data_IF_832486611119
#
_entry.id   IF_832486611119
#
_cell.length_a   1.000
_cell.length_b   1.000
_cell.length_c   1.000
_cell.angle_alpha   90.00
_cell.angle_beta   90.00
_cell.angle_gamma   90.00
#
_symmetry.space_group_name_H-M   'P 1'
#
loop_
_entity.id
_entity.type
_entity.pdbx_description
1 polymer ?
#
# COMPACT_ATOMS: atom_id res chain seq x y z
N UNK A 1 34.98 -76.07 -7.63
CA UNK A 1 33.48 -76.15 -8.30
C UNK A 1 33.62 -75.34 -7.39
N UNK A 2 33.28 -74.19 -7.61
CA UNK A 2 32.18 -73.82 -8.85
C UNK A 2 31.13 -73.00 -8.08
N UNK A 3 30.74 -71.94 -7.78
CA UNK A 3 29.47 -71.01 -7.77
C UNK A 3 28.81 -70.95 -6.04
N UNK A 4 28.48 -69.93 -5.96
CA UNK A 4 28.31 -67.99 -6.76
C UNK A 4 27.16 -67.65 -5.42
N UNK A 5 26.62 -66.30 -5.59
CA UNK A 5 25.74 -65.40 -5.08
C UNK A 5 25.13 -65.32 -3.59
N UNK A 6 25.21 -64.21 -2.78
CA UNK A 6 24.77 -62.48 -3.77
C UNK A 6 24.96 -61.98 -2.43
N UNK A 7 25.72 -60.79 -2.62
CA UNK A 7 25.72 -59.77 -1.73
C UNK A 7 24.50 -58.71 -2.00
N UNK A 8 23.65 -58.40 -0.63
CA UNK A 8 22.61 -57.76 -0.44
C UNK A 8 22.93 -56.36 -0.14
N UNK A 9 23.29 -55.47 -1.47
CA UNK A 9 22.79 -53.92 -1.32
C UNK A 9 21.68 -53.56 -1.34
N UNK A 10 21.62 -52.79 0.22
CA UNK A 10 20.49 -52.05 0.64
C UNK A 10 20.96 -50.51 -0.43
N UNK A 11 20.60 -50.31 -1.30
CA UNK A 11 20.40 -48.78 -2.29
C UNK A 11 18.89 -48.24 -1.75
N UNK A 12 19.62 -47.26 -0.63
CA UNK A 12 18.86 -46.31 0.01
C UNK A 12 19.03 -44.87 -1.16
N UNK A 13 17.98 -44.97 -2.24
CA UNK A 13 17.74 -43.68 -3.15
C UNK A 13 16.87 -42.61 -2.92
N UNK A 14 17.06 -41.95 -2.00
CA UNK A 14 16.62 -40.20 -1.56
C UNK A 14 17.03 -39.56 -2.77
N UNK A 15 16.07 -39.56 -3.78
CA UNK A 15 16.01 -38.66 -4.80
C UNK A 15 14.89 -37.92 -4.53
N UNK A 16 15.87 -36.45 -3.95
CA UNK A 16 14.97 -35.38 -3.87
C UNK A 16 15.60 -34.57 -5.20
N UNK A 17 14.77 -35.25 -6.26
CA UNK A 17 14.88 -34.24 -7.63
C UNK A 17 14.71 -32.90 -7.64
N UNK A 18 15.92 -32.16 -7.69
CA UNK A 18 15.47 -30.20 -7.87
C UNK A 18 15.18 -30.00 -8.85
N UNK A 19 13.72 -30.24 -8.95
CA UNK A 19 13.71 -29.70 -10.81
C UNK A 19 14.43 -28.38 -10.43
N UNK A 20 15.18 -28.00 -11.53
CA UNK A 20 15.88 -26.89 -12.12
C UNK A 20 14.27 -25.64 -12.63
N UNK A 21 14.14 -25.29 -12.12
CA UNK A 21 13.05 -23.91 -12.79
C UNK A 21 13.40 -23.98 -14.26
N UNK A 22 12.32 -24.72 -15.23
CA UNK A 22 12.09 -24.22 -16.43
C UNK A 22 12.09 -23.47 -16.81
N UNK A 23 12.48 -21.74 -17.44
CA UNK A 23 12.18 -20.83 -18.17
C UNK A 23 11.46 -21.14 -19.44
N UNK A 24 10.45 -20.93 -19.79
CA UNK A 24 9.56 -20.73 -21.38
C UNK A 24 9.31 -19.05 -21.91
N UNK A 25 9.35 -19.17 -23.01
CA UNK A 25 8.89 -17.95 -23.77
C UNK A 25 7.76 -18.72 -24.55
N UNK A 26 6.43 -17.50 -24.29
CA UNK A 26 5.29 -17.59 -24.97
C UNK A 26 4.47 -16.33 -24.38
N UNK A 27 4.04 -16.07 -25.84
CA UNK A 27 2.56 -15.17 -25.80
C UNK A 27 1.98 -15.18 -24.61
N UNK A 28 1.07 -13.86 -23.91
CA UNK A 28 0.63 -13.90 -22.69
C UNK A 28 -1.23 -14.62 -23.09
N UNK A 29 -1.50 -14.83 -24.37
CA UNK A 29 -2.56 -15.54 -25.16
C UNK A 29 -2.58 -17.22 -24.86
N UNK A 30 -1.32 -17.38 -24.59
CA UNK A 30 -1.37 -18.56 -24.26
C UNK A 30 -1.33 -18.80 -22.46
N UNK A 31 -1.17 -17.72 -21.65
CA UNK A 31 -1.97 -18.33 -20.32
C UNK A 31 -3.04 -18.29 -19.76
N UNK A 32 -3.21 -19.74 -19.08
CA UNK A 32 -4.39 -19.91 -18.73
C UNK A 32 -4.72 -19.37 -17.23
N UNK A 33 -5.59 -18.60 -16.60
CA UNK A 33 -5.53 -18.30 -15.62
C UNK A 33 -5.80 -19.20 -14.08
N UNK A 34 -5.31 -19.10 -13.19
CA UNK A 34 -5.92 -20.29 -12.55
C UNK A 34 -6.10 -19.62 -11.44
N UNK A 35 -6.80 -18.26 -11.45
CA UNK A 35 -8.01 -17.66 -10.86
C UNK A 35 -9.11 -17.23 -11.74
N UNK A 36 -10.65 -16.94 -10.96
CA UNK A 36 -11.66 -16.45 -11.67
C UNK A 36 -11.36 -14.99 -11.84
N UNK A 37 -10.86 -14.23 -10.84
CA UNK A 37 -10.67 -12.82 -10.79
C UNK A 37 -10.19 -11.99 -10.80
N UNK A 38 -10.26 -10.56 -11.08
CA UNK A 38 -9.09 -9.75 -10.82
C UNK A 38 -9.31 -8.26 -9.56
N UNK A 39 -8.09 -7.51 -9.57
CA UNK A 39 -8.81 -6.16 -8.95
C UNK A 39 -8.26 -5.52 -10.04
N UNK A 40 -9.68 -5.02 -10.52
CA UNK A 40 -9.36 -3.56 -11.77
C UNK A 40 -8.42 -2.57 -11.50
N UNK A 41 -8.59 -2.06 -9.84
CA UNK A 41 -7.78 -1.10 -9.62
C UNK A 41 -6.40 -1.11 -9.66
N UNK A 42 -5.92 -2.47 -9.09
CA UNK A 42 -4.26 -2.89 -9.35
C UNK A 42 -3.97 -2.95 -10.41
N UNK A 43 -4.77 -3.27 -11.36
CA UNK A 43 -4.31 -3.77 -12.98
C UNK A 43 -4.64 -1.94 -13.47
N UNK A 44 -5.42 -1.02 -13.06
CA UNK A 44 -5.27 0.10 -13.73
C UNK A 44 -3.75 0.55 -13.14
N UNK A 45 -3.58 0.89 -11.79
CA UNK A 45 -2.10 1.35 -11.17
C UNK A 45 -0.73 0.43 -11.90
N UNK A 46 -0.74 -0.49 -12.36
CA UNK A 46 -0.05 -1.14 -13.23
C UNK A 46 0.20 -0.38 -14.57
N UNK A 47 -0.97 -0.39 -15.32
CA UNK A 47 -1.00 0.19 -16.86
C UNK A 47 -0.44 1.78 -16.72
N UNK A 48 -0.98 2.78 -15.37
CA UNK A 48 -0.79 3.95 -15.33
C UNK A 48 0.76 4.18 -14.66
N UNK A 49 1.51 3.16 -14.33
CA UNK A 49 3.11 3.19 -14.35
C UNK A 49 3.64 3.07 -15.49
N UNK A 50 2.84 1.64 -16.24
CA UNK A 50 3.54 1.84 -17.46
C UNK A 50 3.54 3.03 -18.57
N UNK A 51 2.27 4.10 -18.38
CA UNK A 51 2.49 4.84 -19.25
C UNK A 51 3.50 6.18 -19.15
N UNK A 52 3.67 6.41 -17.75
CA UNK A 52 4.86 7.23 -16.68
C UNK A 52 6.25 6.54 -17.18
N UNK A 53 6.40 5.51 -17.39
CA UNK A 53 7.85 5.27 -17.50
C UNK A 53 7.70 4.08 -19.01
N UNK A 54 7.27 4.74 -19.82
CA UNK A 54 7.05 4.15 -20.99
C UNK A 54 9.12 3.86 -21.82
N UNK A 55 9.44 4.84 -21.69
CA UNK A 55 10.92 4.43 -22.22
C UNK A 55 11.65 3.10 -21.45
N UNK A 56 11.48 3.02 -19.93
CA UNK A 56 12.21 2.26 -19.51
C UNK A 56 11.09 0.56 -19.18
N UNK A 57 10.12 0.66 -19.43
CA UNK A 57 9.24 -0.35 -19.63
C UNK A 57 9.41 -1.64 -21.15
N UNK A 58 10.01 -1.00 -21.98
CA UNK A 58 10.55 -1.92 -23.17
C UNK A 58 12.22 -2.47 -22.98
N UNK A 59 12.59 -1.80 -21.65
CA UNK A 59 13.62 -2.36 -21.16
C UNK A 59 13.66 -3.85 -19.64
N UNK A 60 12.30 -3.33 -18.67
CA UNK A 60 11.85 -3.98 -17.72
C UNK A 60 11.72 -5.46 -17.88
N UNK A 61 11.27 -5.99 -18.92
CA UNK A 61 10.15 -6.64 -19.02
C UNK A 61 11.27 -8.42 -18.81
N UNK A 62 12.96 -8.09 -18.74
CA UNK A 62 13.10 -9.18 -18.80
C UNK A 62 13.71 -9.30 -17.03
N UNK A 63 13.72 -7.79 -16.13
CA UNK A 63 14.26 -7.52 -15.09
C UNK A 63 12.94 -7.91 -13.43
N UNK A 64 11.99 -8.14 -14.15
CA UNK A 64 11.04 -8.34 -13.35
C UNK A 64 11.20 -10.24 -12.97
N UNK A 65 10.79 -10.13 -11.36
CA UNK A 65 10.75 -11.58 -10.70
C UNK A 65 9.97 -12.32 -11.60
N UNK A 66 10.38 -13.12 -12.32
CA UNK A 66 9.73 -14.17 -13.01
C UNK A 66 8.29 -14.89 -12.40
N UNK A 67 7.20 -14.63 -13.20
CA UNK A 67 6.41 -15.07 -12.52
C UNK A 67 5.85 -16.45 -13.16
N UNK A 68 5.16 -17.60 -12.49
CA UNK A 68 4.98 -18.65 -12.36
C UNK A 68 4.04 -19.52 -13.29
N UNK A 69 4.14 -20.18 -13.68
CA UNK A 69 3.26 -20.99 -14.00
C UNK A 69 3.41 -22.57 -13.98
N UNK A 70 2.56 -23.58 -14.22
CA UNK A 70 2.39 -24.72 -14.04
C UNK A 70 2.34 -25.59 -15.80
N UNK A 71 3.06 -26.46 -15.94
CA UNK A 71 2.68 -26.91 -17.70
C UNK A 71 1.58 -28.21 -17.04
N UNK A 72 0.75 -28.06 -17.85
CA UNK A 72 -0.77 -29.03 -17.64
C UNK A 72 -0.69 -29.47 -19.32
N UNK A 73 -1.35 -30.54 -18.91
CA UNK A 73 -2.22 -31.98 -19.96
C UNK A 73 -2.07 -30.73 -21.14
N UNK A 74 -1.68 -31.66 -22.42
CA UNK A 74 -2.06 -31.04 -23.95
C UNK A 74 -1.10 -30.11 -24.13
N UNK A 75 0.12 -29.51 -23.24
CA UNK A 75 1.29 -28.20 -23.33
C UNK A 75 0.28 -26.86 -22.74
N UNK A 76 -0.21 -27.02 -22.40
CA UNK A 76 -0.88 -25.80 -21.89
C UNK A 76 -0.56 -25.31 -20.46
N UNK A 77 -0.06 -23.70 -20.65
CA UNK A 77 0.67 -23.46 -19.54
C UNK A 77 -0.17 -22.24 -18.82
N UNK A 78 -0.41 -23.10 -17.36
CA UNK A 78 -1.45 -22.52 -16.08
C UNK A 78 -0.79 -21.66 -15.59
N UNK A 79 -0.96 -20.33 -15.38
CA UNK A 79 -0.69 -18.94 -14.62
C UNK A 79 -0.97 -18.92 -12.94
N UNK A 80 -0.04 -19.22 -12.49
CA UNK A 80 0.30 -18.59 -11.07
C UNK A 80 0.43 -18.37 -9.78
N UNK A 81 0.95 -17.02 -10.66
CA UNK A 81 1.27 -15.63 -10.18
C UNK A 81 1.43 -14.81 -11.28
N UNK A 82 0.88 -13.82 -11.28
CA UNK A 82 1.28 -12.07 -11.85
C UNK A 82 -0.22 -12.05 -13.08
N UNK A 83 -1.18 -12.75 -12.69
CA UNK A 83 -2.43 -12.31 -12.88
C UNK A 83 -3.00 -10.68 -13.80
N UNK A 84 -2.69 -10.01 -12.09
CA UNK A 84 -2.69 -8.39 -12.66
C UNK A 84 -2.10 -7.78 -13.78
N UNK A 85 -1.19 -8.10 -13.76
CA UNK A 85 0.83 -7.87 -14.05
C UNK A 85 0.19 -8.19 -15.94
N UNK A 86 0.24 -9.60 -16.17
CA UNK A 86 0.01 -9.64 -17.59
C UNK A 86 -1.27 -9.48 -17.92
N UNK A 87 -2.49 -9.00 -17.18
CA UNK A 87 -3.42 -8.48 -17.57
C UNK A 87 -3.62 -7.09 -18.17
N UNK A 88 -2.58 -6.20 -16.88
CA UNK A 88 -1.96 -4.95 -17.12
C UNK A 88 -1.76 -4.77 -18.30
N UNK A 89 -0.17 -5.81 -18.64
CA UNK A 89 0.57 -5.67 -19.99
C UNK A 89 -0.09 -5.74 -21.42
N UNK A 90 -1.32 -6.79 -20.90
CA UNK A 90 -2.16 -7.22 -22.63
C UNK A 90 -2.86 -5.64 -23.07
N UNK A 91 -3.53 -5.14 -21.81
CA UNK A 91 -4.15 -3.77 -22.05
C UNK A 91 -3.78 -2.73 -22.44
N UNK A 92 -2.48 -2.27 -21.87
CA UNK A 92 -1.59 -0.94 -22.10
C UNK A 92 -1.50 -1.04 -23.48
N UNK A 93 -1.44 -1.87 -24.01
CA UNK A 93 -1.34 -2.02 -25.96
C UNK A 93 -1.84 -3.46 -25.99
N UNK A 94 -2.15 -3.01 -27.43
CA UNK A 94 -2.88 -4.69 -28.64
C UNK A 94 -1.27 -5.21 -29.21
N UNK A 95 -0.57 -4.60 -29.02
CA UNK A 95 0.81 -5.00 -29.73
C UNK A 95 1.28 -5.76 -28.85
N UNK A 96 1.06 -6.03 -27.71
CA UNK A 96 1.81 -6.59 -26.40
C UNK A 96 1.54 -7.86 -26.16
N UNK A 97 -0.29 -7.93 -26.39
CA UNK A 97 -0.76 -8.95 -26.49
C UNK A 97 -0.11 -10.39 -27.32
N UNK A 98 0.36 -10.23 -28.01
CA UNK A 98 1.38 -10.98 -29.25
C UNK A 98 2.61 -10.95 -28.72
N UNK A 99 3.30 -10.50 -27.76
CA UNK A 99 4.95 -10.28 -27.57
C UNK A 99 5.02 -11.20 -26.56
N UNK A 100 6.19 -12.09 -27.34
CA UNK A 100 6.65 -13.26 -25.89
C UNK A 100 7.44 -12.82 -24.49
N UNK A 101 6.50 -13.24 -23.40
CA UNK A 101 6.83 -13.12 -22.22
C UNK A 101 7.70 -14.17 -21.49
N UNK A 102 8.64 -14.21 -20.79
CA UNK A 102 9.38 -15.30 -20.03
C UNK A 102 8.70 -15.50 -18.77
N UNK A 103 8.37 -16.69 -18.57
CA UNK A 103 7.83 -17.20 -17.52
C UNK A 103 8.93 -18.07 -16.78
N UNK A 104 8.46 -18.61 -15.38
CA UNK A 104 9.62 -19.91 -15.09
C UNK A 104 8.40 -21.02 -14.78
N UNK A 105 8.50 -22.28 -14.66
CA UNK A 105 7.66 -23.30 -14.57
C UNK A 105 8.32 -23.78 -13.24
N UNK A 106 7.35 -24.11 -12.11
CA UNK A 106 7.44 -24.61 -11.19
C UNK A 106 7.09 -26.16 -11.22
N UNK A 107 6.23 -26.34 -11.71
CA UNK A 107 6.15 -28.22 -11.66
C UNK A 107 5.40 -28.56 -13.15
N UNK A 108 5.83 -29.79 -13.63
CA UNK A 108 5.21 -30.24 -15.06
C UNK A 108 4.44 -31.57 -14.43
N UNK A 109 3.20 -30.84 -15.14
CA UNK A 109 2.11 -31.89 -14.87
C UNK A 109 1.46 -31.98 -16.33
N UNK A 110 1.76 -32.19 -17.25
CA UNK A 110 1.83 -32.62 -18.29
C UNK A 110 1.06 -34.30 -18.74
N UNK A 111 1.66 -34.66 -17.94
CA UNK A 111 1.39 -36.52 -17.85
C UNK A 111 -0.20 -36.80 -17.21
N UNK A 112 -1.09 -35.87 -16.37
CA UNK A 112 -2.32 -36.11 -15.50
C UNK A 112 -2.81 -35.32 -17.26
N UNK A 113 -4.23 -36.33 -17.15
CA UNK A 113 -5.52 -35.99 -17.44
C UNK A 113 -5.85 -35.07 -16.50
N UNK A 114 -6.99 -33.88 -17.42
CA UNK A 114 -7.44 -32.39 -17.30
C UNK A 114 -7.93 -32.54 -16.07
N UNK A 115 -8.87 -33.94 -15.22
CA UNK A 115 -9.33 -33.81 -14.65
C UNK A 115 -8.47 -34.09 -12.95
N UNK A 116 -7.44 -34.80 -13.23
CA UNK A 116 -6.32 -35.07 -12.18
C UNK A 116 -5.78 -34.17 -12.08
N UNK A 117 -5.67 -32.95 -13.43
CA UNK A 117 -4.46 -31.77 -13.04
C UNK A 117 -5.22 -30.82 -12.22
N UNK A 118 -6.18 -30.26 -13.09
CA UNK A 118 -6.99 -29.60 -11.95
C UNK A 118 -7.28 -29.90 -10.54
N UNK A 119 -7.52 -31.54 -10.19
CA UNK A 119 -7.17 -31.86 -8.37
C UNK A 119 -6.08 -31.37 -7.87
N UNK A 120 -5.07 -31.91 -8.67
CA UNK A 120 -3.83 -31.72 -8.50
C UNK A 120 -3.41 -29.92 -7.68
N UNK A 121 -3.75 -28.89 -9.14
CA UNK A 121 -4.17 -27.46 -9.08
C UNK A 121 -4.51 -27.06 -7.31
N UNK A 122 -5.56 -27.99 -6.82
CA UNK A 122 -6.17 -27.45 -5.73
C UNK A 122 -5.82 -28.27 -4.42
N UNK A 123 -5.28 -29.25 -5.09
CA UNK A 123 -4.43 -29.89 -3.70
C UNK A 123 -3.06 -29.04 -3.31
N UNK A 124 -2.52 -28.36 -3.79
CA UNK A 124 -1.62 -27.59 -4.07
C UNK A 124 -1.56 -26.28 -3.73
N UNK A 125 -2.94 -25.57 -3.57
CA UNK A 125 -3.39 -24.26 -3.21
C UNK A 125 -2.46 -23.34 -5.09
N UNK A 126 -2.72 -23.85 -5.91
CA UNK A 126 -2.53 -22.92 -7.07
C UNK A 126 -3.40 -22.41 -7.50
N UNK A 127 -4.63 -22.46 -7.17
CA UNK A 127 -5.74 -22.59 -8.11
C UNK A 127 -6.84 -21.72 -6.98
N UNK A 128 -7.41 -20.57 -7.10
CA UNK A 128 -8.70 -19.45 -6.71
C UNK A 128 -9.75 -20.15 -7.45
N UNK A 129 -10.65 -20.82 -6.71
CA UNK A 129 -12.19 -21.05 -7.28
C UNK A 129 -13.08 -20.48 -7.00
N UNK A 130 -12.73 -18.71 -6.82
CA UNK A 130 -14.27 -18.08 -6.56
C UNK A 130 -14.38 -16.90 -7.24
N UNK A 131 -15.17 -16.12 -7.58
CA UNK A 131 -15.84 -15.15 -8.06
C UNK A 131 -15.59 -13.97 -7.45
N UNK A 132 -16.35 -12.28 -7.40
CA UNK A 132 -16.11 -11.46 -7.08
C UNK A 132 -16.66 -10.98 -6.16
N UNK A 133 -18.13 -12.13 -5.91
CA UNK A 133 -18.98 -12.08 -4.90
C UNK A 133 -18.66 -13.38 -3.92
N UNK A 134 -17.32 -14.05 -3.78
CA UNK A 134 -17.09 -15.31 -3.26
C UNK A 134 -17.61 -16.81 -3.12
N UNK A 135 -18.31 -16.59 -4.37
CA UNK A 135 -19.38 -17.81 -4.43
C UNK A 135 -18.49 -18.61 -5.36
N UNK A 136 -18.23 -20.22 -5.46
CA UNK A 136 -17.75 -21.08 -5.72
C UNK A 136 -17.87 -20.87 -7.48
N UNK A 137 -16.43 -20.96 -8.14
CA UNK A 137 -16.84 -21.04 -9.91
C UNK A 137 -16.19 -22.56 -10.18
N UNK A 138 -17.16 -23.16 -11.05
CA UNK A 138 -16.56 -24.34 -11.57
C UNK A 138 -15.74 -24.40 -12.86
N UNK A 139 -14.74 -25.54 -12.63
CA UNK A 139 -13.86 -25.80 -13.65
C UNK A 139 -13.91 -25.43 -14.98
N UNK A 140 -15.04 -25.67 -15.58
CA UNK A 140 -15.38 -25.42 -16.81
C UNK A 140 -15.97 -24.08 -16.98
N UNK A 141 -16.15 -23.33 -16.13
CA UNK A 141 -16.48 -21.99 -16.34
C UNK A 141 -15.40 -20.81 -16.04
N UNK A 142 -14.01 -21.81 -15.55
CA UNK A 142 -12.79 -20.76 -15.29
C UNK A 142 -12.58 -20.05 -16.65
N UNK A 143 -12.09 -18.69 -16.47
CA UNK A 143 -11.80 -17.91 -17.94
C UNK A 143 -10.27 -18.59 -18.37
N UNK A 144 -10.21 -18.88 -19.56
CA UNK A 144 -9.74 -19.35 -20.56
C UNK A 144 -8.32 -18.24 -21.02
N UNK A 145 -8.04 -17.20 -20.54
CA UNK A 145 -7.09 -15.57 -20.98
C UNK A 145 -7.70 -15.03 -19.44
N UNK A 146 -5.99 -14.09 -19.96
CA UNK A 146 -6.07 -13.42 -18.41
C UNK A 146 -6.60 -12.08 -19.28
N UNK A 147 -6.98 -11.19 -18.54
CA UNK A 147 -7.65 -9.68 -19.17
C UNK A 147 -8.69 -9.13 -18.51
N UNK A 148 -8.95 -7.93 -18.11
CA UNK A 148 -10.26 -7.33 -17.95
C UNK A 148 -11.94 -7.70 -18.82
N UNK A 149 -10.98 -7.93 -19.65
CA UNK A 149 -12.43 -8.94 -21.15
C UNK A 149 -12.71 -10.34 -20.60
N UNK A 150 -12.13 -10.89 -19.95
CA UNK A 150 -12.43 -12.85 -19.59
C UNK A 150 -12.55 -12.80 -18.23
N UNK A 151 -12.01 -12.05 -16.87
CA UNK A 151 -11.85 -12.31 -15.41
C UNK A 151 -12.65 -11.28 -15.09
N UNK A 152 -13.59 -11.24 -14.11
CA UNK A 152 -14.60 -10.19 -13.49
C UNK A 152 -13.87 -9.58 -12.42
N UNK A 153 -14.02 -8.46 -12.16
CA UNK A 153 -13.43 -7.57 -10.74
C UNK A 153 -13.99 -8.53 -9.40
N UNK A 154 -12.64 -8.11 -8.52
CA UNK A 154 -13.23 -8.75 -7.08
C UNK A 154 -12.60 -7.13 -6.50
N UNK A 155 -13.49 -6.36 -6.12
CA UNK A 155 -13.13 -5.15 -5.17
C UNK A 155 -12.28 -5.54 -3.86
N UNK A 156 -12.43 -6.14 -2.93
CA UNK A 156 -12.50 -6.62 -1.66
C UNK A 156 -10.57 -7.09 -2.20
N UNK A 157 -10.48 -7.86 -2.94
CA UNK A 157 -9.61 -8.42 -3.43
C UNK A 157 -8.99 -7.17 -3.68
N UNK A 158 -9.19 -6.32 -4.44
CA UNK A 158 -8.01 -4.52 -4.56
C UNK A 158 -8.13 -3.85 -3.33
N UNK A 159 -9.00 -4.17 -2.44
CA UNK A 159 -8.93 -3.38 -1.28
C UNK A 159 -7.48 -3.76 -0.33
N UNK A 160 -7.26 -5.36 -0.27
CA UNK A 160 -6.09 -5.85 0.55
C UNK A 160 -4.90 -5.55 -0.10
N UNK A 161 -4.89 -5.10 -1.29
CA UNK A 161 -3.75 -5.02 -2.52
C UNK A 161 -3.10 -3.41 -1.56
N UNK A 162 -4.31 -2.03 -1.54
CA UNK A 162 -3.99 -1.30 -0.84
C UNK A 162 -3.92 -0.65 0.51
N UNK A 163 -4.09 -1.92 1.28
CA UNK A 163 -4.03 -2.04 3.11
C UNK A 163 -2.98 -2.38 3.23
N UNK A 164 -2.31 -3.06 2.51
CA UNK A 164 -0.97 -3.39 2.49
C UNK A 164 0.15 -2.07 3.41
N UNK A 165 0.97 -2.98 4.24
CA UNK A 165 1.67 -1.85 4.63
C UNK A 165 0.89 -0.92 6.03
N UNK A 166 -0.19 -0.84 5.93
CA UNK A 166 -0.53 0.12 7.03
C UNK A 166 -1.32 -1.11 7.70
N UNK A 167 -2.19 -1.97 7.16
CA UNK A 167 -2.91 -2.95 8.61
C UNK A 167 -2.68 -4.58 7.33
N UNK A 168 -1.97 -4.67 7.01
CA UNK A 168 -1.98 -6.09 6.30
C UNK A 168 -0.17 -5.67 6.03
N UNK A 169 0.51 -6.56 6.61
CA UNK A 169 2.47 -7.05 6.38
C UNK A 169 2.12 -8.65 5.65
N UNK A 170 3.20 -8.71 4.60
CA UNK A 170 3.61 -9.99 4.50
C UNK A 170 3.43 -11.04 5.59
N UNK A 171 2.99 -12.22 4.89
CA UNK A 171 3.02 -13.48 6.49
C UNK A 171 4.65 -13.88 6.57
N UNK A 172 5.52 -14.22 7.36
CA UNK A 172 6.81 -15.25 7.69
C UNK A 172 6.40 -16.40 6.90
N UNK A 173 5.37 -17.22 7.02
CA UNK A 173 5.32 -18.33 6.39
C UNK A 173 4.54 -18.09 4.88
N UNK A 174 5.08 -18.32 3.67
CA UNK A 174 4.62 -18.08 1.76
C UNK A 174 3.48 -18.85 2.16
N UNK A 175 2.42 -18.42 2.49
CA UNK A 175 0.42 -18.36 1.72
C UNK A 175 0.10 -17.94 0.90
N UNK A 176 0.15 -18.65 -0.38
CA UNK A 176 -0.42 -18.76 -1.45
C UNK A 176 -2.05 -17.85 -1.32
N UNK A 177 -2.37 -16.86 -1.89
CA UNK A 177 -3.89 -16.61 -2.44
C UNK A 177 -4.46 -15.17 -0.67
N UNK A 178 -2.92 -15.21 0.04
CA UNK A 178 -3.25 -14.23 1.55
C UNK A 178 -4.60 -13.16 0.79
N UNK A 179 -4.38 -12.57 -0.08
CA UNK A 179 -5.09 -11.24 0.09
C UNK A 179 -6.67 -11.52 -0.48
N UNK A 180 -7.04 -13.07 -0.76
CA UNK A 180 -8.14 -13.33 -1.47
C UNK A 180 -8.98 -13.77 0.13
N UNK A 181 -8.15 -14.60 0.89
CA UNK A 181 -8.72 -14.67 1.94
C UNK A 181 -9.21 -13.74 2.91
N UNK A 182 -8.27 -12.64 3.57
CA UNK A 182 -8.67 -11.89 3.82
C UNK A 182 -9.81 -11.02 3.20
N UNK A 183 -10.10 -11.02 1.75
CA UNK A 183 -10.92 -10.15 0.89
C UNK A 183 -12.21 -11.12 1.41
N UNK A 184 -12.27 -12.50 1.19
CA UNK A 184 -13.83 -13.39 1.93
C UNK A 184 -13.92 -13.37 3.33
N UNK A 185 -13.00 -13.35 4.43
CA UNK A 185 -13.81 -12.81 5.47
C UNK A 185 -14.20 -11.79 5.67
N UNK A 186 -13.54 -10.53 4.96
CA UNK A 186 -14.29 -9.12 5.29
C UNK A 186 -15.84 -9.27 4.29
N UNK A 187 -15.79 -10.25 3.28
CA UNK A 187 -17.12 -10.18 2.87
C UNK A 187 -17.84 -11.14 3.54
N UNK A 188 -17.42 -11.85 4.23
CA UNK A 188 -18.80 -13.07 5.03
C UNK A 188 -19.22 -12.33 6.25
N UNK A 189 -18.60 -11.24 6.86
CA UNK A 189 -18.27 -10.67 8.26
C UNK A 189 -18.83 -9.19 7.98
N UNK A 190 -18.48 -8.44 7.04
CA UNK A 190 -18.84 -6.93 7.04
C UNK A 190 -20.03 -6.74 6.42
N UNK A 191 -19.97 -7.22 5.51
CA UNK A 191 -21.58 -6.82 4.43
C UNK A 191 -21.40 -5.41 3.95
N UNK A 192 -20.02 -4.63 3.59
CA UNK A 192 -20.52 -3.36 3.28
C UNK A 192 -20.48 -3.16 1.56
N UNK A 193 -21.24 -2.93 1.10
CA UNK A 193 -21.26 -2.77 -0.32
C UNK A 193 -19.77 -1.99 -0.46
N UNK A 194 -19.72 -2.64 -1.85
CA UNK A 194 -19.18 -1.16 -2.57
C UNK A 194 -19.23 -0.05 -2.92
N UNK A 195 -18.59 1.19 -2.67
CA UNK A 195 -19.39 2.55 -3.05
C UNK A 195 -20.05 2.22 -4.34
N UNK A 196 -21.28 2.87 -4.80
CA UNK A 196 -22.06 2.67 -6.26
C UNK A 196 -21.48 3.61 -7.09
N UNK A 197 -21.18 4.94 -6.40
CA UNK A 197 -20.70 5.88 -7.05
C UNK A 197 -19.10 5.63 -6.60
N UNK A 198 -18.07 5.57 -7.40
CA UNK A 198 -16.47 5.78 -7.11
C UNK A 198 -16.32 7.16 -7.47
N UNK A 199 -15.62 7.47 -6.16
CA UNK A 199 -14.60 8.63 -6.33
C UNK A 199 -13.61 8.45 -5.34
N UNK A 200 -12.66 9.35 -5.30
CA UNK A 200 -11.50 9.31 -4.66
C UNK A 200 -12.10 9.22 -2.75
N UNK A 201 -13.00 10.10 -2.41
CA UNK A 201 -13.14 10.10 -0.82
C UNK A 201 -13.97 8.95 -0.49
N UNK A 202 -14.76 8.84 -1.67
CA UNK A 202 -15.95 7.67 -0.82
C UNK A 202 -15.20 6.15 -1.36
N UNK A 203 -13.89 5.43 -1.96
CA UNK A 203 -13.19 4.28 -2.15
C UNK A 203 -12.19 4.94 -0.85
N UNK A 204 -11.54 5.96 -0.58
CA UNK A 204 -10.74 6.48 1.11
C UNK A 204 -11.67 5.67 2.10
N UNK A 205 -12.91 6.11 2.32
CA UNK A 205 -13.48 5.82 3.48
C UNK A 205 -13.89 4.14 3.67
N UNK A 206 -13.90 4.02 2.01
CA UNK A 206 -14.43 1.89 2.06
C UNK A 206 -12.94 1.37 2.52
N UNK A 207 -11.92 1.77 1.94
CA UNK A 207 -10.72 1.27 2.40
C UNK A 207 -10.49 1.59 3.77
N UNK A 208 -10.46 2.69 4.37
CA UNK A 208 -10.39 2.77 5.43
C UNK A 208 -11.14 1.76 6.84
N UNK A 209 -12.43 1.75 6.27
CA UNK A 209 -13.92 1.19 7.34
C UNK A 209 -12.69 -0.56 7.26
N UNK A 210 -12.36 -1.01 5.69
CA UNK A 210 -11.98 -2.56 6.10
C UNK A 210 -11.04 -2.69 6.68
N UNK A 211 -9.74 -1.21 6.71
CA UNK A 211 -8.47 -1.30 7.45
C UNK A 211 -9.31 -1.92 8.64
N UNK A 212 -9.61 -0.26 9.22
CA UNK A 212 -10.32 -0.49 10.66
C UNK A 212 -11.12 -2.24 11.38
N UNK A 213 -11.51 -2.63 10.33
CA UNK A 213 -12.40 -3.69 11.02
C UNK A 213 -10.84 -4.52 11.15
N UNK A 214 -10.17 -4.98 10.04
CA UNK A 214 -8.95 -5.76 10.24
C UNK A 214 -8.66 -5.70 11.24
N UNK A 215 -7.95 -4.03 11.44
CA UNK A 215 -7.18 -3.98 12.69
C UNK A 215 -7.93 -4.72 14.14
N UNK A 216 -9.01 -4.14 14.04
CA UNK A 216 -10.04 -4.42 15.64
C UNK A 216 -10.37 -6.17 15.77
N UNK A 217 -9.92 -6.98 15.17
CA UNK A 217 -10.44 -8.72 14.85
C UNK A 217 -9.48 -8.96 16.16
N UNK A 218 -9.51 -10.12 16.74
CA UNK A 218 -8.50 -10.66 17.44
C UNK A 218 -7.47 -11.64 16.97
N UNK A 219 -6.49 -11.47 17.49
CA UNK A 219 -5.39 -11.80 16.82
C UNK A 219 -5.11 -13.19 16.24
N UNK A 220 -6.19 -14.14 16.89
CA UNK A 220 -6.06 -15.07 17.23
C UNK A 220 -7.83 -15.59 15.99
N UNK A 221 -8.51 -14.73 15.56
CA UNK A 221 -9.15 -14.98 14.66
C UNK A 221 -8.75 -15.58 12.90
N UNK A 222 -9.53 -17.08 12.88
CA UNK A 222 -9.14 -18.06 11.81
C UNK A 222 -9.45 -17.27 10.68
N UNK A 223 -8.39 -17.12 10.33
CA UNK A 223 -8.77 -16.31 8.51
C UNK A 223 -7.82 -17.36 7.00
N UNK A 224 -6.96 -18.24 7.41
CA UNK A 224 -6.04 -18.59 6.77
C UNK A 224 -6.62 -20.03 5.98
N UNK A 225 -6.45 -21.20 4.97
CA UNK A 225 -7.27 -22.24 4.91
C UNK A 225 -6.81 -23.40 5.27
N UNK A 226 -5.92 -23.48 6.18
CA UNK A 226 -5.43 -24.03 7.35
C UNK A 226 -5.43 -23.85 8.94
N UNK A 227 -6.39 -22.72 8.80
CA UNK A 227 -6.21 -22.04 10.42
C UNK A 227 -5.15 -21.30 10.66
N UNK A 228 -4.54 -20.63 9.87
CA UNK A 228 -3.84 -19.87 10.47
C UNK A 228 -4.50 -18.52 10.70
N UNK A 229 -4.33 -18.04 11.67
CA UNK A 229 -4.09 -16.54 12.61
C UNK A 229 -4.49 -15.36 12.12
N UNK A 230 -5.28 -14.29 12.38
CA UNK A 230 -5.49 -13.20 11.55
C UNK A 230 -3.55 -13.13 11.92
N UNK A 231 -3.09 -12.92 12.69
CA UNK A 231 -2.09 -12.42 13.05
C UNK A 231 -0.85 -12.84 11.78
N UNK A 232 -1.06 -14.41 12.28
CA UNK A 232 -0.25 -15.56 11.16
C UNK A 232 -0.56 -14.96 9.99
N UNK A 233 -1.30 -14.85 9.14
CA UNK A 233 -1.85 -13.90 8.14
C UNK A 233 -1.79 -12.31 7.66
N UNK A 234 -0.90 -11.91 8.77
CA UNK A 234 -0.47 -10.70 8.47
C UNK A 234 -1.40 -9.34 8.54
N UNK A 235 -1.81 -9.73 9.80
CA UNK A 235 -2.88 -8.50 10.10
C UNK A 235 -1.71 -7.80 11.35
N UNK A 236 -1.97 -6.25 11.12
CA UNK A 236 -1.05 -5.52 11.86
C UNK A 236 -1.96 -4.69 13.11
N UNK A 237 -2.12 -5.34 13.94
CA UNK A 237 -2.81 -5.29 15.18
C UNK A 237 -2.74 -3.42 15.82
N UNK A 238 -4.06 -2.61 16.12
CA UNK A 238 -3.95 -1.69 16.74
C UNK A 238 -2.84 -1.25 17.58
N UNK A 239 -2.33 -1.74 18.45
CA UNK A 239 -0.99 -1.47 19.16
C UNK A 239 0.49 -1.25 18.48
N UNK A 240 0.02 -2.54 17.32
CA UNK A 240 1.68 -2.44 16.64
C UNK A 240 1.94 -1.83 15.76
N UNK A 241 0.64 -1.04 14.90
CA UNK A 241 1.23 -0.10 13.70
C UNK A 241 1.25 1.17 14.49
N UNK A 242 0.63 1.29 15.66
CA UNK A 242 0.52 2.83 17.03
C UNK A 242 2.40 2.60 17.31
N UNK A 243 2.44 1.40 17.56
CA UNK A 243 4.39 1.24 18.52
C UNK A 243 5.23 1.51 17.27
N UNK A 244 4.80 1.15 15.82
CA UNK A 244 5.71 1.50 14.84
C UNK A 244 5.69 3.30 14.51
N UNK A 245 4.52 3.90 14.32
CA UNK A 245 3.96 4.73 14.25
C UNK A 245 4.70 5.68 15.41
N UNK A 246 4.45 5.49 16.45
CA UNK A 246 5.69 6.34 17.89
C UNK A 246 7.00 5.52 17.77
N UNK A 247 7.25 4.47 17.26
CA UNK A 247 8.76 4.50 17.01
C UNK A 247 9.69 4.82 16.04
N UNK A 248 8.78 5.44 15.50
CA UNK A 248 9.05 5.77 14.00
C UNK A 248 10.04 7.08 13.89
N UNK A 249 11.59 6.53 14.07
CA UNK A 249 12.60 7.94 14.41
C UNK A 249 11.89 9.16 14.08
N UNK A 250 12.08 10.35 14.82
CA UNK A 250 11.70 11.57 14.14
C UNK A 250 13.11 12.07 13.10
N UNK A 251 13.91 11.54 13.58
CA UNK A 251 15.18 11.65 12.41
C UNK A 251 15.49 10.33 12.51
N UNK A 252 16.21 10.09 10.62
CA UNK A 252 16.44 9.25 9.82
C UNK A 252 17.97 9.68 10.18
N UNK A 253 18.94 9.51 10.98
CA UNK A 253 20.10 9.49 11.08
C UNK A 253 21.34 9.00 9.85
N UNK A 254 20.70 7.93 9.03
CA UNK A 254 21.52 7.80 7.76
C UNK A 254 21.09 9.13 6.48
N UNK A 255 19.89 9.33 6.24
CA UNK A 255 19.48 9.85 5.19
C UNK A 255 19.75 11.81 5.87
N UNK A 256 19.88 11.72 6.83
CA UNK A 256 19.81 13.39 7.51
C UNK A 256 18.50 14.19 7.70
N UNK A 257 17.50 13.00 7.28
CA UNK A 257 15.96 13.66 7.10
C UNK A 257 14.96 13.18 8.31
N UNK A 258 14.01 14.01 8.19
CA UNK A 258 12.78 13.56 9.45
C UNK A 258 11.61 13.02 8.31
N UNK A 259 11.01 12.04 9.64
CA UNK A 259 9.83 11.76 9.31
C UNK A 259 8.99 12.72 9.59
N UNK A 260 7.93 13.33 8.18
CA UNK A 260 6.66 13.47 8.73
C UNK A 260 5.20 12.73 8.38
N UNK A 261 4.31 13.40 9.71
CA UNK A 261 3.07 12.16 9.37
C UNK A 261 1.94 13.31 8.75
N UNK A 262 1.27 13.09 7.76
CA UNK A 262 0.08 14.13 7.27
C UNK A 262 -1.40 13.78 7.77
N UNK A 263 -1.76 14.75 8.54
CA UNK A 263 -2.73 14.88 9.15
C UNK A 263 -4.17 15.51 8.18
N UNK A 264 -3.71 16.71 7.88
CA UNK A 264 -4.80 17.58 6.85
C UNK A 264 -4.19 17.93 5.81
N UNK A 265 -4.28 16.91 4.60
CA UNK A 265 -4.00 17.17 2.94
C UNK A 265 -4.44 18.63 2.62
N UNK A 266 -3.56 19.46 2.01
CA UNK A 266 -3.70 20.04 0.82
C UNK A 266 -5.27 19.91 0.61
N UNK A 267 -5.85 20.98 0.10
CA UNK A 267 -7.51 21.43 0.23
C UNK A 267 -8.24 21.05 0.92
N UNK A 268 -8.27 20.36 1.87
CA UNK A 268 -9.25 20.10 2.62
C UNK A 268 -9.24 21.06 4.33
N UNK A 269 -10.60 20.15 5.10
CA UNK A 269 -10.95 21.57 5.67
C UNK A 269 -10.77 20.72 7.36
N UNK A 270 -10.73 18.94 7.26
CA UNK A 270 -11.47 18.42 8.52
C UNK A 270 -10.26 18.37 9.03
N UNK A 271 -10.46 19.14 10.45
CA UNK A 271 -9.51 19.07 11.37
C UNK A 271 -9.26 17.41 12.17
N UNK A 272 -8.18 17.00 11.50
CA UNK A 272 -7.42 15.96 12.13
C UNK A 272 -5.90 16.16 12.96
N UNK A 273 -5.52 15.34 13.62
CA UNK A 273 -4.51 15.52 14.57
C UNK A 273 -4.06 13.85 14.50
N UNK A 274 -3.02 14.04 14.87
CA UNK A 274 -2.05 12.97 16.21
C UNK A 274 -2.51 13.18 17.09
N UNK A 275 -3.69 11.60 17.60
CA UNK A 275 -4.21 11.95 18.93
C UNK A 275 -2.89 10.71 19.62
N UNK A 276 -2.45 11.56 20.76
CA UNK A 276 -1.77 10.50 22.06
C UNK A 276 -2.37 10.02 23.31
N UNK A 277 -3.45 10.84 23.38
CA UNK A 277 -4.10 10.08 24.61
C UNK A 277 -5.37 8.62 24.15
N UNK A 278 -5.87 8.95 23.30
CA UNK A 278 -7.02 7.70 23.07
C UNK A 278 -6.55 6.61 22.03
N UNK A 279 -6.99 5.43 21.91
CA UNK A 279 -6.91 4.00 21.20
C UNK A 279 -6.84 4.06 19.66
N UNK A 280 -7.05 5.67 18.89
CA UNK A 280 -6.85 6.03 17.94
C UNK A 280 -5.47 6.90 17.63
N UNK A 281 -4.54 6.77 16.37
CA UNK A 281 -3.55 7.35 16.34
C UNK A 281 -3.76 8.39 16.07
N UNK A 282 -4.80 9.01 14.61
CA UNK A 282 -5.44 9.97 14.31
C UNK A 282 -6.88 10.37 14.34
N UNK A 283 -7.16 11.55 14.94
CA UNK A 283 -8.57 11.15 15.19
C UNK A 283 -8.70 12.64 14.87
N UNK A 284 -10.41 12.99 14.41
CA UNK A 284 -10.82 13.83 13.89
C UNK A 284 -11.55 14.89 15.05
N UNK A 285 -10.59 15.59 15.26
CA UNK A 285 -11.10 16.74 16.59
C UNK A 285 -12.58 17.06 16.48
N UNK A 286 -13.17 16.86 17.76
CA UNK A 286 -14.65 17.39 17.89
C UNK A 286 -14.77 18.40 18.75
N UNK A 287 -15.41 19.22 17.87
CA UNK A 287 -16.32 20.72 18.46
C UNK A 287 -17.76 20.69 18.65
N UNK A 288 -18.02 20.84 20.13
CA UNK A 288 -19.63 20.28 20.46
C UNK A 288 -20.10 19.08 20.16
N UNK A 289 -19.13 18.15 20.04
CA UNK A 289 -19.50 16.62 19.48
C UNK A 289 -19.90 16.42 18.18
N UNK A 290 -19.32 16.88 17.38
CA UNK A 290 -19.38 16.92 15.79
C UNK A 290 -17.70 17.34 15.17
N UNK A 291 -17.58 16.55 14.31
CA UNK A 291 -15.90 16.53 13.76
C UNK A 291 -15.71 18.22 13.14
N UNK A 292 -14.80 18.21 13.99
CA UNK A 292 -14.05 19.72 13.71
C UNK A 292 -13.98 19.90 12.28
N UNK A 293 -14.48 21.17 11.22
CA UNK A 293 -13.48 21.29 9.66
C UNK A 293 -13.11 22.73 10.82
N UNK A 294 -12.50 23.02 9.73
CA UNK A 294 -11.72 24.64 9.49
C UNK A 294 -12.71 25.63 8.91
N UNK A 295 -13.12 26.29 9.48
CA UNK A 295 -14.60 27.64 9.00
C UNK A 295 -13.95 28.74 8.16
N UNK A 296 -12.93 28.33 7.31
CA UNK A 296 -12.40 29.15 6.14
C UNK A 296 -12.12 28.65 5.03
N UNK A 297 -10.91 29.13 4.07
CA UNK A 297 -10.83 28.39 3.25
C UNK A 297 -9.69 26.60 3.49
N UNK A 298 -10.02 26.10 2.60
CA UNK A 298 -9.21 25.03 3.11
C UNK A 298 -7.74 25.19 3.60
N UNK A 299 -6.95 24.04 3.56
CA UNK A 299 -5.37 24.49 4.04
C UNK A 299 -5.01 24.47 2.73
N UNK A 300 -3.84 26.09 2.47
CA UNK A 300 -3.31 25.52 0.96
C UNK A 300 -1.45 25.07 0.91
N UNK A 301 -1.64 23.95 2.31
CA UNK A 301 -0.59 23.39 2.23
C UNK A 301 -1.15 21.85 2.38
N UNK A 302 -0.05 20.69 2.55
CA UNK A 302 -0.40 19.72 3.31
C UNK A 302 0.58 19.92 4.87
N UNK A 303 -0.66 20.04 5.79
CA UNK A 303 -0.20 20.16 7.58
C UNK A 303 0.16 18.56 7.55
N UNK A 304 0.84 18.66 8.91
CA UNK A 304 1.11 17.59 9.13
C UNK A 304 1.45 17.65 10.99
N UNK A 305 2.46 16.31 11.53
CA UNK A 305 3.02 16.70 12.54
C UNK A 305 4.68 15.64 12.32
N UNK A 306 5.49 16.29 13.34
CA UNK A 306 6.61 15.62 13.00
C UNK A 306 6.59 14.43 14.93
N UNK A 307 6.74 13.53 14.48
CA UNK A 307 5.92 12.43 15.41
C UNK A 307 7.50 12.31 16.39
N UNK A 308 6.93 11.75 17.57
CA UNK A 308 8.27 12.13 18.67
C UNK A 308 8.61 12.99 18.75
N UNK A 309 8.54 14.22 18.57
CA UNK A 309 9.25 15.38 18.57
C UNK A 309 7.71 15.90 19.96
N UNK A 310 8.30 16.65 20.75
CA UNK A 310 7.31 17.73 21.82
C UNK A 310 7.54 18.92 21.50
N UNK A 311 6.62 19.81 21.81
CA UNK A 311 6.59 21.19 21.34
C UNK A 311 6.41 21.76 23.41
N UNK A 312 7.39 21.68 24.03
CA UNK A 312 7.47 21.47 25.52
C UNK A 312 6.78 22.68 26.25
N UNK A 313 6.02 22.47 26.65
CA UNK A 313 5.21 23.51 27.35
C UNK A 313 6.02 24.34 28.67
N UNK A 314 7.39 23.93 28.89
CA UNK A 314 8.11 24.74 29.91
C UNK A 314 8.74 25.71 28.72
N UNK A 315 8.96 25.89 27.29
CA UNK A 315 9.28 26.42 26.73
C UNK A 315 8.35 27.28 25.94
N UNK A 316 7.19 27.14 26.43
CA UNK A 316 5.60 27.99 25.82
C UNK A 316 4.73 27.26 24.99
N UNK A 317 5.35 25.83 24.34
CA UNK A 317 4.43 25.19 23.73
C UNK A 317 2.79 24.88 23.78
N UNK A 318 2.35 23.97 23.44
CA UNK A 318 1.35 23.55 23.53
C UNK A 318 1.07 21.84 24.21
N UNK A 319 2.89 21.55 24.23
CA UNK A 319 2.61 20.20 24.20
C UNK A 319 2.28 19.04 23.63
N UNK A 320 2.14 18.99 22.49
CA UNK A 320 1.67 18.34 21.00
C UNK A 320 2.95 18.03 20.44
N UNK A 321 3.27 17.41 19.05
CA UNK A 321 3.96 16.96 18.64
C UNK A 321 4.43 18.30 17.74
N UNK A 322 5.73 18.81 17.27
CA UNK A 322 5.72 19.82 16.46
C UNK A 322 5.08 19.56 15.03
N UNK A 323 4.53 21.08 14.18
CA UNK A 323 3.89 20.92 13.28
C UNK A 323 5.08 21.43 12.21
N UNK A 324 4.12 20.77 11.22
CA UNK A 324 5.19 20.67 9.94
C UNK A 324 4.38 21.18 8.44
N UNK A 325 4.45 22.19 7.80
CA UNK A 325 3.66 22.28 6.31
C UNK A 325 4.87 21.66 5.29
N UNK A 326 4.19 20.81 4.81
CA UNK A 326 4.83 19.81 3.84
C UNK A 326 4.51 20.43 2.56
N UNK A 327 6.11 21.33 1.17
CA UNK A 327 5.58 21.72 0.09
C UNK A 327 5.21 21.00 -0.25
N UNK A 328 4.09 21.15 -1.52
CA UNK A 328 4.13 19.81 -2.96
C UNK A 328 2.93 19.83 -3.03
N UNK A 329 1.84 18.81 -4.21
CA UNK A 329 0.85 18.59 -3.97
C UNK A 329 0.19 18.21 -2.76
N UNK A 330 -1.18 17.68 -3.38
CA UNK A 330 -1.84 17.19 -2.23
C UNK A 330 -1.80 15.76 -1.60
N UNK A 331 -1.44 15.28 -0.32
CA UNK A 331 -0.84 14.28 0.14
C UNK A 331 -1.75 13.47 1.01
N UNK A 332 -2.49 12.28 0.82
CA UNK A 332 -3.23 11.51 1.52
C UNK A 332 -3.22 11.80 2.93
N UNK A 333 -4.06 11.66 3.92
CA UNK A 333 -4.03 11.77 5.31
C UNK A 333 -3.61 10.50 5.71
N UNK A 334 -2.80 10.52 6.81
CA UNK A 334 -1.63 9.16 7.43
C UNK A 334 -0.83 9.42 6.86
N UNK A 335 -0.62 9.84 5.72
CA UNK A 335 0.96 9.50 5.01
C UNK A 335 2.53 9.83 5.62
N UNK A 336 3.49 8.99 5.43
CA UNK A 336 4.38 9.16 6.31
C UNK A 336 5.24 9.35 4.86
N UNK A 337 6.03 10.78 5.03
CA UNK A 337 7.25 10.75 3.93
C UNK A 337 8.35 11.34 5.16
N UNK A 338 9.41 11.31 4.39
CA UNK A 338 11.12 11.67 4.48
C UNK A 338 11.22 12.98 3.78
N UNK A 339 11.47 14.25 4.87
CA UNK A 339 11.45 15.56 4.62
C UNK A 339 12.78 15.93 4.97
N UNK A 340 12.96 17.46 4.44
CA UNK A 340 13.89 18.30 4.96
C UNK A 340 13.34 18.84 5.10
N UNK A 341 13.69 19.71 6.81
CA UNK A 341 13.38 20.99 7.17
C UNK A 341 13.93 22.35 6.12
N UNK A 342 13.21 22.83 6.03
CA UNK A 342 14.16 24.66 5.24
C UNK A 342 14.19 25.62 5.74
N UNK A 343 13.08 25.49 7.00
CA UNK A 343 12.78 26.40 8.38
C UNK A 343 11.38 26.65 9.26
N UNK A 344 11.42 27.59 9.76
CA UNK A 344 10.04 27.91 10.00
C UNK A 344 9.01 29.04 9.81
N UNK A 345 7.70 29.04 10.49
CA UNK A 345 7.03 29.79 10.57
C UNK A 345 6.61 30.17 12.01
N UNK A 346 7.47 30.98 12.40
CA UNK A 346 7.30 31.43 13.62
C UNK A 346 5.63 31.77 14.27
N UNK A 347 5.28 31.20 15.32
CA UNK A 347 3.80 32.01 15.26
C UNK A 347 3.26 31.73 16.76
N UNK A 348 2.24 32.87 17.24
CA UNK A 348 1.95 32.36 18.28
C UNK A 348 0.16 32.14 18.85
N UNK A 349 -0.07 31.67 19.14
CA UNK A 349 -1.72 30.99 18.73
C UNK A 349 -2.18 30.95 20.29
N UNK A 350 -3.15 31.98 21.13
CA UNK A 350 -3.81 32.32 21.99
C UNK A 350 -2.52 32.41 23.01
N UNK A 351 -1.33 32.69 22.77
CA UNK A 351 -0.67 33.22 24.01
C UNK A 351 0.64 31.90 23.70
N UNK A 352 0.51 30.77 22.87
CA UNK A 352 1.39 29.55 23.50
C UNK A 352 1.85 30.03 21.93
N UNK A 353 3.44 29.29 22.04
CA UNK A 353 4.14 29.41 20.83
C UNK A 353 3.70 27.92 19.90
N UNK A 354 3.55 28.18 18.79
CA UNK A 354 2.74 27.19 17.89
C UNK A 354 3.69 27.06 16.39
N UNK A 355 5.07 27.15 16.33
CA UNK A 355 5.83 27.32 15.09
C UNK A 355 5.18 25.80 14.27
N UNK A 356 5.26 26.64 13.18
CA UNK A 356 5.01 25.70 11.88
C UNK A 356 5.77 25.17 10.87
N UNK A 357 6.78 24.18 11.39
CA UNK A 357 8.17 24.00 10.59
C UNK A 357 7.69 23.71 8.75
N UNK A 358 8.79 24.21 8.26
CA UNK A 358 8.53 24.20 6.97
C UNK A 358 9.32 23.26 6.17
N UNK A 359 8.87 22.14 5.26
CA UNK A 359 9.59 21.56 5.01
C UNK A 359 8.89 20.93 3.41
N UNK A 360 10.46 20.02 3.20
CA UNK A 360 10.30 19.53 1.31
C UNK A 360 10.70 18.40 1.45
N UNK A 361 9.80 17.35 0.03
CA UNK A 361 10.08 16.03 -0.04
C UNK A 361 11.47 16.08 -1.24
N UNK A 362 12.36 15.65 -0.43
CA UNK A 362 13.80 15.45 -0.96
C UNK A 362 14.21 14.69 -2.52
N UNK A 363 12.49 14.71 -2.90
CA UNK A 363 12.57 14.37 -4.57
C UNK A 363 10.86 14.57 -5.21
N UNK A 364 11.30 13.95 -6.39
CA UNK A 364 9.56 14.21 -7.11
C UNK A 364 8.71 15.66 -7.14
N UNK A 365 9.58 16.39 -6.32
CA UNK A 365 9.20 18.05 -6.14
C UNK A 365 9.84 19.14 -6.98
N UNK A 366 9.12 20.38 -7.51
CA UNK A 366 10.01 21.38 -8.12
C UNK A 366 10.90 22.18 -6.96
N UNK A 367 10.63 21.70 -5.25
CA UNK A 367 10.88 22.02 -3.95
C UNK A 367 12.47 21.36 -3.69
N UNK A 368 12.49 20.37 -3.96
CA UNK A 368 13.13 19.19 -3.95
C UNK A 368 14.79 19.47 -3.68
N UNK A 369 14.94 20.65 -4.17
CA UNK A 369 16.47 21.24 -4.30
C UNK A 369 16.25 22.23 -2.68
N UNK A 370 15.14 23.11 -2.35
CA UNK A 370 15.71 24.00 -1.37
C UNK A 370 16.10 23.40 -0.43
N UNK A 371 17.09 24.24 0.14
CA UNK A 371 17.66 24.45 1.71
C UNK A 371 17.39 25.07 2.74
N UNK A 372 16.53 26.45 2.04
CA UNK A 372 16.09 27.50 3.37
C UNK A 372 14.75 28.12 2.86
N UNK A 373 14.29 28.97 4.12
CA UNK A 373 12.44 29.54 3.42
C UNK A 373 13.16 31.05 3.30
N UNK A 374 14.70 30.93 3.15
CA UNK A 374 14.92 32.60 2.66
C UNK A 374 15.39 31.98 1.05
N UNK A 375 15.67 30.75 0.66
CA UNK A 375 15.60 30.25 -0.73
C UNK A 375 14.03 30.41 -1.05
N UNK A 376 13.06 29.91 -1.01
CA UNK A 376 11.78 30.30 -1.23
C UNK A 376 11.00 31.17 -1.43
N UNK A 377 11.65 32.37 -0.16
CA UNK A 377 11.08 33.57 -0.43
C UNK A 377 11.59 34.44 -1.39
N UNK A 378 12.82 33.91 -1.99
CA UNK A 378 13.76 34.60 -3.23
C UNK A 378 13.37 34.28 -4.43
N UNK A 379 13.10 32.62 -4.46
CA UNK A 379 12.16 32.01 -5.78
C UNK A 379 10.84 32.20 -6.01
N UNK A 380 9.99 31.95 -4.94
CA UNK A 380 8.83 31.79 -5.00
C UNK A 380 7.84 32.50 -3.76
N UNK A 381 8.28 33.67 -3.03
CA UNK A 381 7.93 34.61 -1.98
C UNK A 381 6.32 34.69 -2.42
N UNK A 382 5.40 34.48 -3.45
CA UNK A 382 4.43 34.19 -3.17
C UNK A 382 3.21 33.12 -2.26
N UNK A 383 4.63 32.23 -1.72
CA UNK A 383 4.31 30.74 -1.08
C UNK A 383 3.79 31.32 0.35
N UNK A 384 5.21 31.94 0.54
CA UNK A 384 5.14 32.57 2.14
C UNK A 384 3.77 33.44 2.36
N UNK A 385 3.18 34.40 1.15
CA UNK A 385 2.46 35.60 1.85
C UNK A 385 1.51 34.70 1.64
N UNK A 386 0.98 33.65 0.76
CA UNK A 386 -0.49 32.83 0.85
C UNK A 386 -0.42 32.30 2.50
N UNK A 387 0.93 31.58 3.01
CA UNK A 387 0.48 30.95 4.47
C UNK A 387 0.69 32.11 5.55
N UNK A 388 1.45 33.22 5.51
CA UNK A 388 0.78 33.70 6.31
C UNK A 388 -0.56 34.44 6.67
N UNK A 389 -0.96 34.72 4.97
CA UNK A 389 -2.29 35.56 5.32
C UNK A 389 -3.86 34.07 5.66
N UNK A 390 -3.24 33.50 5.29
CA UNK A 390 -4.09 31.85 6.12
C UNK A 390 -4.29 31.81 7.18
N UNK A 391 -2.71 31.66 7.53
CA UNK A 391 -2.56 31.59 9.64
C UNK A 391 -3.22 32.36 10.25
N UNK A 392 -3.24 33.87 9.55
CA UNK A 392 -3.74 35.05 10.25
C UNK A 392 -5.48 35.14 9.94
N UNK A 393 -5.99 34.37 9.54
CA UNK A 393 -7.45 34.30 9.27
C UNK A 393 -8.10 32.71 9.66
N UNK A 394 -7.51 32.07 9.78
CA UNK A 394 -8.05 30.57 9.94
C UNK A 394 -9.07 29.99 10.73
N UNK A 395 -8.60 30.89 11.91
CA UNK A 395 -9.87 30.54 13.14
C UNK A 395 -10.72 31.77 13.47
N UNK A 396 -10.99 32.77 12.16
CA UNK A 396 -12.29 33.61 11.93
C UNK A 396 -11.95 34.76 12.74
N UNK A 397 -12.95 35.29 13.34
CA UNK A 397 -13.26 36.98 13.88
C UNK A 397 -12.35 36.67 15.57
N UNK A 398 -12.68 35.44 16.37
CA UNK A 398 -12.36 35.23 17.45
C UNK A 398 -11.12 34.74 18.04
N UNK A 399 -10.18 34.45 16.56
CA UNK A 399 -9.07 33.65 16.55
C UNK A 399 -7.94 35.41 16.94
N UNK A 400 -7.05 34.84 17.96
CA UNK A 400 -6.02 35.22 17.95
C UNK A 400 -4.28 34.85 17.81
N UNK A 401 -4.07 35.15 16.84
CA UNK A 401 -2.37 34.61 15.90
C UNK A 401 -2.03 35.82 15.52
N UNK A 402 -0.94 35.73 16.61
CA UNK A 402 0.51 36.76 16.27
C UNK A 402 1.48 36.16 15.96
N UNK A 403 2.81 36.76 15.36
CA UNK A 403 4.28 36.63 15.73
C UNK A 403 4.34 35.86 13.85
N UNK A 404 3.75 35.97 13.20
CA UNK A 404 3.61 35.53 12.00
C UNK A 404 4.81 35.86 10.96
N UNK A 405 6.04 35.51 11.74
CA UNK A 405 7.23 35.24 11.00
C UNK A 405 8.42 34.11 10.00
N UNK A 406 8.96 34.57 8.76
CA UNK A 406 9.40 32.91 8.48
C UNK A 406 10.78 33.37 8.99
N UNK A 407 11.90 32.34 9.06
CA UNK A 407 13.27 32.43 9.54
C UNK A 407 13.70 30.78 8.88
N UNK A 408 15.31 30.75 8.94
CA UNK A 408 15.83 29.65 8.19
C UNK A 408 16.22 28.87 9.54
N UNK A 409 15.72 28.90 10.97
CA UNK A 409 15.66 28.00 11.96
C UNK A 409 15.40 26.77 11.69
N UNK A 410 16.18 25.58 11.98
CA UNK A 410 15.62 24.15 11.77
C UNK A 410 15.12 23.77 13.17
N UNK A 411 14.50 22.09 13.54
CA UNK A 411 14.36 21.48 14.50
C UNK A 411 16.00 21.31 14.80
N UNK A 412 16.39 21.14 16.20
CA UNK A 412 17.27 20.33 16.99
C UNK A 412 16.85 19.18 17.42
N UNK A 413 17.08 17.98 16.78
CA UNK A 413 16.80 17.24 17.00
C UNK A 413 17.87 15.95 18.18
N UNK A 414 18.65 16.83 18.95
CA UNK A 414 19.16 16.47 20.42
C UNK A 414 18.78 15.50 20.94
#
# INVERSE_FOLDING_TARGET
MRRCFAGLFVILASWSSVIMAQEVTLTIAKLHPTQAVLAYDQVTKKIDKYQHQQKAFNKDLNELPRKTVVLGPAGQYYLTDGHHTFSAMREFSPLRAEQPVTVRVTADKSDLSQTEFWQWLVANDQVWLRDGRGQLVEIDDMPRQVGREFMADDPLRGAMYWLRDRYLRKPEKAIPFVEFYWAQYVREHAQWAQPQQRGVLADLRWLQRIGEFIQQLPAETVIGPDGETAVEMGQIAAQAHRQALIETPAYNSEEGLLTAVVEIPAGSVDKWQLDHDDNDWLSWELQNEQPRKIAYLSYPINYGALPNTLAARADGGDGDPLDVLILGPALPRGSQLSVRIIGRLQMTDNGERDDKYIAVVPSDTVFSELQSVSELQQRWPGITAILQTWFSHYKGAEGQVSGLHFDDQGVDVD
#
